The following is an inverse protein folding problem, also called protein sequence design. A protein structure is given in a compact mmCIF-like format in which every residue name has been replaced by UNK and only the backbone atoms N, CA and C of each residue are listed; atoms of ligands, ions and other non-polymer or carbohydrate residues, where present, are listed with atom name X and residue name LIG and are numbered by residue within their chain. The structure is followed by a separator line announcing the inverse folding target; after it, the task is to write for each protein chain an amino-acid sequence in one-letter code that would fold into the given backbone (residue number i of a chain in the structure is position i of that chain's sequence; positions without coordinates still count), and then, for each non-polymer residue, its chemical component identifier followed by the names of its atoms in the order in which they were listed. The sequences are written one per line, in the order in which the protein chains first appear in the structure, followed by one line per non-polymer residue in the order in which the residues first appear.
data_IF_401034714212
#
_entry.id   IF_401034714212
#
_cell.length_a   1.000
_cell.length_b   1.000
_cell.length_c   1.000
_cell.angle_alpha   90.00
_cell.angle_beta   90.00
_cell.angle_gamma   90.00
#
_symmetry.space_group_name_H-M   'P 1'
#
loop_
_entity.id
_entity.type
_entity.pdbx_description
1 polymer ?
#
# COMPACT_ATOMS: atom_id res chain seq x y z
N UNK A 1 67.39 -20.55 -2.44
CA UNK A 1 68.10 -18.90 -3.16
C UNK A 1 66.86 -18.78 -3.87
N UNK A 2 66.01 -17.96 -3.17
CA UNK A 2 65.10 -16.40 -3.82
C UNK A 2 64.48 -16.42 -4.71
N UNK A 3 63.17 -15.77 -4.12
CA UNK A 3 62.47 -14.60 -5.00
C UNK A 3 62.43 -14.77 -6.70
N UNK A 4 61.31 -14.44 -6.93
CA UNK A 4 59.80 -13.47 -6.84
C UNK A 4 59.14 -13.34 -8.19
N UNK A 5 58.10 -13.50 -8.19
CA UNK A 5 56.64 -12.66 -9.17
C UNK A 5 56.79 -12.27 -10.18
N UNK A 6 55.87 -12.59 -11.70
CA UNK A 6 55.53 -11.31 -12.30
C UNK A 6 54.02 -12.21 -13.34
N UNK A 7 53.39 -11.42 -12.97
CA UNK A 7 51.83 -11.54 -13.52
C UNK A 7 51.84 -11.95 -15.15
N UNK A 8 50.40 -11.88 -15.86
CA UNK A 8 49.91 -11.83 -16.96
C UNK A 8 49.65 -12.95 -18.02
N UNK A 9 48.49 -12.74 -17.84
CA UNK A 9 47.63 -13.23 -19.34
C UNK A 9 46.05 -13.83 -19.11
N UNK A 10 45.36 -12.72 -19.97
CA UNK A 10 44.28 -13.53 -20.58
C UNK A 10 43.10 -12.01 -20.51
N UNK A 11 43.26 -11.36 -22.21
CA UNK A 11 42.98 -10.83 -22.76
C UNK A 11 42.17 -11.67 -24.13
N UNK A 12 40.86 -11.78 -24.78
CA UNK A 12 40.35 -11.50 -25.90
C UNK A 12 38.78 -11.21 -25.25
N UNK A 13 38.42 -10.12 -26.04
CA UNK A 13 37.30 -10.04 -27.06
C UNK A 13 37.29 -9.44 -28.25
N UNK A 14 37.16 -9.88 -29.43
CA UNK A 14 37.38 -9.08 -30.68
C UNK A 14 35.75 -8.54 -31.18
N UNK A 15 35.70 -7.70 -31.05
CA UNK A 15 34.18 -7.11 -31.89
C UNK A 15 33.85 -6.91 -32.84
N UNK A 16 32.52 -7.24 -33.46
CA UNK A 16 32.02 -6.42 -34.74
C UNK A 16 30.73 -6.77 -34.50
N UNK A 17 29.63 -5.82 -34.72
CA UNK A 17 29.94 -4.14 -35.85
C UNK A 17 28.41 -4.31 -36.16
N UNK A 18 27.35 -2.93 -36.11
CA UNK A 18 26.67 -2.11 -37.16
C UNK A 18 25.36 -2.36 -37.12
N UNK A 19 24.30 -1.69 -36.91
CA UNK A 19 23.14 -1.60 -36.95
C UNK A 19 21.85 -0.51 -36.55
N UNK A 20 22.64 0.52 -35.70
CA UNK A 20 21.94 2.01 -35.41
C UNK A 20 21.50 2.32 -36.53
N UNK A 21 19.93 2.47 -37.04
CA UNK A 21 19.33 3.52 -37.41
C UNK A 21 18.11 4.05 -37.33
N UNK A 22 18.05 5.02 -37.09
CA UNK A 22 17.35 6.54 -36.69
C UNK A 22 15.67 5.85 -36.79
N UNK A 23 14.96 6.32 -35.99
CA UNK A 23 13.54 6.57 -36.14
C UNK A 23 13.30 7.82 -34.70
N UNK A 24 13.89 8.87 -34.99
CA UNK A 24 13.62 9.90 -33.87
C UNK A 24 12.30 10.70 -34.29
N UNK A 25 11.43 10.21 -33.82
CA UNK A 25 10.02 10.89 -34.12
C UNK A 25 8.82 10.96 -33.08
N UNK A 26 9.27 11.28 -32.27
CA UNK A 26 8.05 11.65 -31.28
C UNK A 26 7.34 12.40 -31.90
N UNK A 27 6.42 12.35 -32.67
CA UNK A 27 4.80 12.95 -32.90
C UNK A 27 4.28 12.69 -31.64
N UNK A 28 4.29 13.60 -30.54
CA UNK A 28 3.83 14.34 -29.15
C UNK A 28 2.06 14.37 -30.27
N UNK A 29 1.59 13.50 -29.73
CA UNK A 29 -0.12 12.83 -30.05
C UNK A 29 -0.44 14.25 -29.75
N UNK A 30 -1.24 15.59 -30.16
CA UNK A 30 -1.50 16.82 -29.49
C UNK A 30 -2.94 16.45 -28.42
N UNK A 31 -3.23 14.95 -28.28
CA UNK A 31 -4.35 14.53 -27.06
C UNK A 31 -2.98 14.17 -25.66
N UNK A 32 -2.24 13.39 -25.78
CA UNK A 32 -1.08 13.27 -25.36
C UNK A 32 -0.79 14.40 -24.25
N UNK A 33 -0.36 15.52 -24.86
CA UNK A 33 0.04 16.35 -24.36
C UNK A 33 -0.58 17.16 -23.59
N UNK A 34 -2.08 17.22 -23.84
CA UNK A 34 -3.11 17.65 -23.44
C UNK A 34 -3.38 16.90 -22.13
N UNK A 35 -3.58 15.71 -22.21
CA UNK A 35 -4.04 14.78 -20.27
C UNK A 35 -2.58 14.87 -19.81
N UNK A 36 -1.37 15.10 -20.36
CA UNK A 36 -0.40 15.22 -19.23
C UNK A 36 -0.55 16.79 -18.68
N UNK A 37 -0.99 17.89 -19.46
CA UNK A 37 -1.18 19.18 -19.15
C UNK A 37 -2.47 19.21 -18.14
N UNK A 38 -3.26 18.22 -17.75
CA UNK A 38 -4.79 18.31 -17.25
C UNK A 38 -4.34 17.22 -16.07
N UNK A 39 -3.44 16.26 -16.06
CA UNK A 39 -2.95 15.73 -15.14
C UNK A 39 -1.63 16.11 -14.04
N UNK A 40 -1.14 17.17 -14.31
CA UNK A 40 0.01 17.82 -13.94
C UNK A 40 -1.11 19.06 -13.55
N UNK A 41 -1.99 19.64 -13.81
CA UNK A 41 -2.80 20.68 -13.52
C UNK A 41 -3.87 19.71 -12.16
N UNK A 42 -3.93 18.59 -12.28
CA UNK A 42 -4.85 17.82 -10.71
C UNK A 42 -4.06 17.37 -9.85
N UNK A 43 -2.56 17.13 -10.18
CA UNK A 43 -1.61 17.24 -9.05
C UNK A 43 -1.39 18.59 -8.15
N UNK A 44 -1.73 19.34 -8.74
CA UNK A 44 -1.54 20.20 -7.75
C UNK A 44 -2.50 20.76 -7.13
N UNK A 45 -3.69 20.53 -7.27
CA UNK A 45 -5.06 20.55 -5.99
C UNK A 45 -4.75 19.21 -5.28
N UNK A 46 -3.73 17.89 -5.24
CA UNK A 46 -4.29 17.14 -4.42
C UNK A 46 -2.70 17.57 -3.21
N UNK A 47 -1.72 18.91 -3.51
CA UNK A 47 -0.70 19.03 -2.46
C UNK A 47 -0.72 20.50 -1.67
N UNK A 48 -2.00 21.08 -2.30
CA UNK A 48 -2.20 22.24 -1.53
C UNK A 48 -3.92 21.66 -0.31
N UNK A 49 -3.71 22.98 0.84
CA UNK A 49 -4.49 22.41 1.86
C UNK A 49 -6.01 22.51 1.71
N UNK A 50 -6.84 21.98 0.95
CA UNK A 50 -7.86 22.08 0.93
C UNK A 50 -9.25 21.13 1.70
N UNK A 51 -8.69 20.18 2.59
CA UNK A 51 -9.42 19.48 3.41
C UNK A 51 -9.94 20.34 4.83
N UNK A 52 -9.90 21.45 4.74
CA UNK A 52 -10.25 22.27 6.11
C UNK A 52 -11.66 22.70 5.36
N UNK A 53 -12.49 22.80 4.45
CA UNK A 53 -13.57 23.41 4.60
C UNK A 53 -15.37 22.34 4.22
N UNK A 54 -15.11 21.04 5.14
CA UNK A 54 -15.95 20.36 5.45
C UNK A 54 -16.43 20.12 6.68
N UNK A 55 -15.97 20.92 7.41
CA UNK A 55 -15.97 20.98 8.96
C UNK A 55 -17.23 21.67 9.23
N UNK A 56 -17.40 23.02 8.51
CA UNK A 56 -18.32 23.73 8.24
C UNK A 56 -19.80 23.77 7.62
N UNK A 57 -19.91 22.71 7.02
CA UNK A 57 -21.52 22.88 6.31
C UNK A 57 -22.06 24.14 5.33
N UNK A 58 -20.81 24.68 4.62
CA UNK A 58 -21.80 26.05 4.10
C UNK A 58 -21.55 25.58 2.46
N UNK A 59 -22.81 25.74 1.92
CA UNK A 59 -22.78 25.51 0.24
C UNK A 59 -22.34 26.61 -0.91
N UNK A 60 -21.61 26.83 -1.56
CA UNK A 60 -21.01 28.12 -2.32
C UNK A 60 -22.51 28.56 -2.97
N UNK A 61 -22.08 29.54 -2.99
CA UNK A 61 -23.49 30.08 -3.66
C UNK A 61 -23.88 29.87 -5.10
N UNK A 62 -22.87 29.29 -5.92
CA UNK A 62 -23.18 29.25 -7.44
C UNK A 62 -24.06 28.37 -7.79
N UNK A 63 -24.79 27.40 -6.74
CA UNK A 63 -25.74 26.06 -6.65
C UNK A 63 -27.34 26.76 -6.19
N UNK A 64 -27.05 28.03 -5.82
CA UNK A 64 -29.06 28.06 -5.69
C UNK A 64 -29.39 28.92 -6.63
N UNK A 65 -29.90 28.79 -7.29
CA UNK A 65 -31.46 29.32 -8.01
C UNK A 65 -31.40 29.90 -9.47
N UNK A 66 -32.12 29.51 -9.86
CA UNK A 66 -32.73 30.28 -11.39
C UNK A 66 -33.96 29.09 -11.45
N UNK A 67 -35.18 29.01 -11.16
CA UNK A 67 -36.29 28.22 -11.21
C UNK A 67 -36.52 28.69 -12.50
N UNK A 68 -37.42 28.32 -13.50
CA UNK A 68 -37.93 29.12 -15.39
C UNK A 68 -38.08 27.79 -16.10
N UNK A 69 -39.06 26.93 -15.67
CA UNK A 69 -39.74 26.11 -16.70
C UNK A 69 -40.86 27.53 -17.84
N UNK A 70 -40.29 27.86 -18.91
CA UNK A 70 -41.40 28.33 -19.75
C UNK A 70 -41.27 27.90 -20.72
N UNK A 71 -42.76 27.54 -21.17
CA UNK A 71 -43.27 27.02 -22.63
C UNK A 71 -43.29 28.20 -23.68
N UNK A 72 -43.01 27.80 -25.11
CA UNK A 72 -43.76 28.19 -26.15
C UNK A 72 -42.59 29.29 -26.70
N UNK A 73 -41.91 28.85 -28.31
CA UNK A 73 -41.87 29.38 -29.29
C UNK A 73 -41.47 28.11 -30.45
N UNK A 74 -42.43 27.90 -31.21
CA UNK A 74 -42.06 27.17 -32.58
C UNK A 74 -41.86 28.29 -33.47
N UNK A 75 -40.75 27.44 -34.10
CA UNK A 75 -40.25 27.65 -35.82
C UNK A 75 -39.59 26.75 -36.15
N UNK A 76 -39.87 25.97 -36.78
CA UNK A 76 -40.73 26.45 -38.36
C UNK A 76 -39.44 25.88 -39.12
N UNK A 77 -38.78 25.09 -39.30
CA UNK A 77 -37.88 24.89 -40.59
C UNK A 77 -37.73 23.10 -40.86
N UNK A 78 -39.16 22.97 -41.60
CA UNK A 78 -39.27 21.74 -42.53
C UNK A 78 -38.29 22.06 -44.28
N UNK A 79 -37.02 21.66 -43.60
CA UNK A 79 -36.32 22.05 -44.72
C UNK A 79 -36.38 20.68 -45.98
N UNK A 80 -37.59 20.14 -46.55
CA UNK A 80 -38.14 19.58 -47.71
C UNK A 80 -37.11 19.63 -48.88
N UNK A 81 -36.36 17.91 -48.97
CA UNK A 81 -36.06 17.54 -50.03
C UNK A 81 -37.54 16.86 -50.59
N UNK A 82 -38.40 17.49 -51.04
CA UNK A 82 -38.85 16.64 -52.43
C UNK A 82 -38.25 15.50 -52.98
N UNK A 83 -37.99 14.39 -52.87
CA UNK A 83 -37.43 13.50 -53.60
C UNK A 83 -38.36 13.40 -55.01
N UNK A 84 -37.98 13.32 -55.73
CA UNK A 84 -38.35 13.57 -56.97
C UNK A 84 -38.11 11.89 -57.29
N UNK A 85 -39.59 11.27 -56.78
CA UNK A 85 -39.34 10.23 -57.48
C UNK A 85 -40.05 9.54 -58.58
N UNK A 86 -39.04 9.16 -59.09
CA UNK A 86 -39.38 8.68 -61.18
C UNK A 86 -40.19 7.63 -60.78
N UNK A 87 -41.34 7.10 -60.94
CA UNK A 87 -42.32 6.20 -61.23
C UNK A 87 -41.69 4.98 -61.98
N UNK A 88 -40.77 4.35 -62.26
CA UNK A 88 -40.27 2.74 -62.70
C UNK A 88 -40.43 1.90 -62.04
N UNK A 89 -40.67 0.60 -62.73
CA UNK A 89 -40.98 -0.39 -62.40
C UNK A 89 -40.04 -0.56 -60.75
N UNK A 90 -40.96 -0.40 -59.78
CA UNK A 90 -40.60 -0.67 -58.65
C UNK A 90 -39.45 -2.06 -58.52
N UNK A 91 -38.57 -2.52 -58.10
CA UNK A 91 -38.10 -3.81 -57.80
C UNK A 91 -37.98 -3.63 -56.37
N UNK A 92 -39.04 -4.31 -55.99
CA UNK A 92 -39.18 -4.48 -54.34
C UNK A 92 -38.22 -5.58 -53.61
N UNK A 93 -37.35 -6.35 -54.20
CA UNK A 93 -36.47 -6.81 -53.97
C UNK A 93 -34.77 -6.10 -53.37
N UNK A 94 -35.08 -4.98 -54.63
CA UNK A 94 -34.17 -4.09 -54.47
C UNK A 94 -33.97 -3.03 -53.20
N UNK A 95 -35.50 -2.28 -52.91
CA UNK A 95 -35.45 -1.79 -52.12
C UNK A 95 -35.63 -2.70 -50.86
N UNK A 96 -35.99 -4.11 -50.88
CA UNK A 96 -35.81 -4.94 -49.51
C UNK A 96 -34.08 -5.15 -48.67
N UNK A 97 -33.41 -5.17 -50.31
CA UNK A 97 -31.57 -5.46 -49.98
C UNK A 97 -31.28 -3.86 -49.53
N UNK A 98 -31.95 -3.03 -50.20
CA UNK A 98 -31.32 -1.68 -49.54
C UNK A 98 -32.03 -1.33 -47.57
N UNK A 99 -32.99 -1.63 -47.53
CA UNK A 99 -33.05 -1.22 -46.29
C UNK A 99 -32.49 -2.65 -45.51
N UNK A 100 -32.20 -3.71 -46.01
CA UNK A 100 -31.32 -4.77 -45.27
C UNK A 100 -29.50 -4.37 -44.82
N UNK A 101 -29.32 -3.50 -45.94
CA UNK A 101 -28.13 -2.47 -45.91
C UNK A 101 -27.69 -1.58 -45.33
N UNK A 102 -28.85 -0.90 -44.98
CA UNK A 102 -29.14 0.78 -44.01
C UNK A 102 -29.40 -0.26 -42.98
N UNK A 103 -29.87 -1.59 -42.11
CA UNK A 103 -30.34 -2.05 -40.88
C UNK A 103 -29.18 -2.60 -40.23
N UNK A 104 -28.33 -3.29 -41.80
CA UNK A 104 -27.13 -3.92 -41.08
C UNK A 104 -25.98 -3.06 -40.26
N UNK A 105 -25.77 -3.08 -38.93
CA UNK A 105 -24.55 -2.74 -38.88
C UNK A 105 -23.42 -2.69 -39.86
N UNK A 106 -23.02 -2.20 -39.91
CA UNK A 106 -21.26 -2.41 -40.63
C UNK A 106 -20.38 -3.22 -39.82
N UNK A 107 -19.91 -4.49 -40.56
CA UNK A 107 -18.81 -5.34 -39.93
C UNK A 107 -17.94 -4.52 -38.83
N UNK A 108 -17.14 -3.29 -39.54
CA UNK A 108 -16.50 -2.97 -38.80
C UNK A 108 -16.92 -2.13 -37.33
N UNK A 109 -18.05 -1.55 -37.32
CA UNK A 109 -18.49 -1.09 -35.93
C UNK A 109 -19.00 -2.45 -35.16
N UNK A 110 -19.68 -3.46 -35.75
CA UNK A 110 -19.80 -4.80 -34.94
C UNK A 110 -18.43 -5.12 -34.48
N UNK A 111 -17.04 -5.45 -35.02
CA UNK A 111 -15.81 -5.59 -34.58
C UNK A 111 -15.42 -4.53 -33.39
N UNK A 112 -15.58 -3.37 -33.86
CA UNK A 112 -15.46 -2.15 -32.34
C UNK A 112 -15.80 -2.81 -31.80
N UNK A 113 -17.27 -2.37 -30.86
CA UNK A 113 -17.99 -2.94 -29.97
C UNK A 113 -17.95 -4.20 -29.59
N UNK A 114 -17.31 -5.35 -30.13
CA UNK A 114 -17.07 -5.95 -29.46
C UNK A 114 -15.57 -6.37 -29.23
N UNK A 115 -14.85 -5.33 -29.68
CA UNK A 115 -13.24 -5.13 -29.30
C UNK A 115 -13.47 -4.18 -27.76
N UNK A 116 -14.23 -2.89 -28.19
CA UNK A 116 -14.46 -1.80 -26.55
C UNK A 116 -15.09 -2.99 -25.48
N UNK A 117 -16.23 -3.80 -25.84
CA UNK A 117 -16.40 -4.69 -24.97
C UNK A 117 -15.93 -5.68 -24.20
N UNK A 118 -14.78 -6.06 -24.99
CA UNK A 118 -13.67 -7.11 -24.58
C UNK A 118 -12.69 -6.48 -23.66
N UNK A 119 -12.12 -4.91 -23.93
CA UNK A 119 -11.13 -4.23 -23.13
C UNK A 119 -11.65 -3.41 -22.10
N UNK A 120 -13.40 -3.04 -21.94
CA UNK A 120 -14.14 -2.75 -20.88
C UNK A 120 -13.94 -4.10 -19.51
N UNK A 121 -14.16 -5.21 -20.25
CA UNK A 121 -14.40 -6.45 -19.30
C UNK A 121 -12.81 -6.44 -19.19
N UNK A 122 -11.80 -6.61 -19.72
CA UNK A 122 -10.51 -6.91 -19.08
C UNK A 122 -10.12 -5.82 -18.23
N UNK A 123 -10.82 -4.84 -18.15
CA UNK A 123 -10.29 -3.58 -17.18
C UNK A 123 -11.38 -3.84 -16.18
N UNK A 124 -12.26 -4.26 -16.26
CA UNK A 124 -13.20 -4.71 -14.86
C UNK A 124 -12.88 -6.08 -14.61
N UNK A 125 -11.91 -6.94 -15.13
CA UNK A 125 -11.50 -8.02 -14.29
C UNK A 125 -10.25 -7.81 -13.53
N UNK A 126 -9.25 -6.40 -14.44
CA UNK A 126 -8.38 -6.37 -13.69
C UNK A 126 -8.52 -5.42 -12.68
N UNK A 127 -9.82 -4.68 -12.27
CA UNK A 127 -9.79 -4.29 -11.16
C UNK A 127 -10.45 -4.53 -10.55
N UNK A 128 -11.55 -6.16 -10.47
CA UNK A 128 -11.87 -6.61 -9.32
C UNK A 128 -10.61 -7.89 -8.94
N UNK A 129 -9.53 -8.19 -9.54
CA UNK A 129 -8.42 -8.97 -9.51
C UNK A 129 -7.63 -8.34 -8.05
N UNK A 130 -7.25 -6.79 -8.99
CA UNK A 130 -6.23 -5.55 -7.45
C UNK A 130 -6.65 -5.49 -6.35
N UNK A 131 -8.27 -5.33 -6.49
CA UNK A 131 -9.66 -5.36 -5.02
C UNK A 131 -8.94 -6.98 -4.53
N UNK A 132 -9.24 -8.02 -5.00
CA UNK A 132 -9.27 -8.86 -4.21
C UNK A 132 -8.18 -9.50 -3.56
N UNK A 133 -6.69 -9.16 -4.75
CA UNK A 133 -5.09 -9.02 -4.07
C UNK A 133 -4.72 -8.13 -2.74
N UNK A 134 -5.22 -6.82 -3.03
CA UNK A 134 -5.17 -5.82 -1.64
C UNK A 134 -6.07 -6.17 -0.55
N UNK A 135 -7.35 -6.93 -0.71
CA UNK A 135 -8.26 -7.32 0.54
C UNK A 135 -7.88 -8.57 1.10
N UNK A 136 -6.60 -9.77 0.46
CA UNK A 136 -6.38 -10.32 0.96
C UNK A 136 -5.36 -9.98 1.36
N UNK A 137 -4.00 -9.70 0.65
CA UNK A 137 -2.79 -8.85 1.63
C UNK A 137 -3.09 -8.31 2.99
N UNK A 138 -4.53 -7.54 3.03
CA UNK A 138 -4.81 -6.50 4.47
C UNK A 138 -5.29 -7.57 5.30
N UNK A 139 -5.74 -8.61 4.97
CA UNK A 139 -6.28 -10.02 6.20
C UNK A 139 -5.28 -10.48 6.35
N UNK A 140 -3.86 -11.04 5.49
CA UNK A 140 -3.09 -11.65 6.25
C UNK A 140 -2.06 -10.94 6.95
N UNK A 141 -2.05 -9.30 6.77
CA UNK A 141 -0.92 -8.48 7.04
C UNK A 141 -1.86 -8.68 9.09
N UNK A 142 -3.25 -8.23 8.97
CA UNK A 142 -3.83 -8.42 9.98
C UNK A 142 -3.77 -9.38 10.58
N UNK A 143 -3.44 -10.79 10.17
CA UNK A 143 -3.53 -12.37 10.67
C UNK A 143 -2.63 -12.59 11.25
N UNK A 144 -1.00 -11.79 10.80
CA UNK A 144 0.40 -12.23 10.80
C UNK A 144 0.72 -10.93 12.43
N UNK A 145 -0.29 -9.62 12.73
CA UNK A 145 -0.32 -9.08 13.54
C UNK A 145 -0.86 -9.60 14.79
N UNK A 146 -1.66 -10.86 14.74
CA UNK A 146 -2.35 -11.10 16.13
C UNK A 146 -1.25 -12.62 15.73
N UNK A 147 -0.86 -13.01 15.26
CA UNK A 147 -0.15 -14.21 15.70
C UNK A 147 1.00 -13.89 16.48
N UNK A 148 1.95 -12.58 15.65
CA UNK A 148 2.91 -11.96 16.70
C UNK A 148 2.31 -11.50 18.04
N UNK A 149 1.42 -11.30 18.34
CA UNK A 149 0.94 -10.48 19.38
C UNK A 149 0.46 -11.82 20.22
N UNK A 150 0.03 -12.60 20.09
CA UNK A 150 -0.36 -13.88 20.53
C UNK A 150 1.15 -14.54 21.26
N UNK A 151 1.92 -14.46 20.00
CA UNK A 151 3.42 -15.15 20.20
C UNK A 151 3.89 -14.30 21.74
N UNK A 152 4.04 -12.66 21.22
CA UNK A 152 4.52 -12.10 22.52
C UNK A 152 4.09 -12.33 23.64
N UNK A 153 2.64 -12.71 24.08
CA UNK A 153 2.01 -12.66 24.79
C UNK A 153 2.16 -14.22 25.65
N UNK A 154 2.86 -15.29 24.97
CA UNK A 154 3.13 -16.98 25.19
C UNK A 154 4.66 -16.87 26.00
N UNK A 155 5.12 -15.74 25.31
CA UNK A 155 6.80 -15.84 25.33
C UNK A 155 6.78 -14.87 26.70
N UNK A 156 5.88 -13.66 26.44
CA UNK A 156 6.06 -13.28 27.99
C UNK A 156 5.36 -13.94 29.44
N UNK A 157 4.27 -14.50 28.94
CA UNK A 157 3.84 -15.67 29.91
C UNK A 157 4.82 -17.29 30.65
N UNK A 158 5.45 -17.33 29.21
CA UNK A 158 6.23 -18.29 29.47
C UNK A 158 7.29 -17.89 30.33
N UNK A 159 8.33 -17.07 30.03
CA UNK A 159 8.85 -16.09 30.92
C UNK A 159 8.82 -16.20 32.50
N UNK A 160 7.45 -15.45 32.32
CA UNK A 160 7.16 -14.93 33.69
C UNK A 160 6.78 -16.46 34.78
N UNK A 161 6.37 -17.30 34.16
CA UNK A 161 6.04 -18.95 34.62
C UNK A 161 7.67 -19.02 34.61
N UNK A 162 8.57 -19.22 34.34
CA UNK A 162 9.91 -19.89 34.71
C UNK A 162 10.68 -19.14 35.37
N UNK A 163 10.28 -18.05 35.32
CA UNK A 163 11.36 -16.94 36.18
C UNK A 163 10.21 -17.20 38.08
N UNK A 164 8.95 -17.50 38.35
CA UNK A 164 8.60 -17.74 39.19
C UNK A 164 8.96 -18.89 39.80
N UNK A 165 8.75 -19.96 38.84
CA UNK A 165 9.60 -21.96 39.03
C UNK A 165 11.05 -21.17 39.72
N UNK A 166 11.90 -20.99 39.04
CA UNK A 166 13.35 -20.52 39.29
C UNK A 166 13.16 -19.54 41.07
N UNK A 167 12.39 -18.87 40.65
CA UNK A 167 12.24 -18.01 42.43
C UNK A 167 11.50 -18.42 43.50
N UNK A 168 10.58 -19.90 43.17
CA UNK A 168 10.55 -20.92 44.23
C UNK A 168 11.49 -21.89 44.60
N UNK A 169 12.19 -22.39 43.43
CA UNK A 169 12.98 -22.91 43.28
C UNK A 169 14.25 -22.52 44.54
N UNK A 170 14.70 -21.93 44.53
CA UNK A 170 15.56 -20.97 45.29
C UNK A 170 15.08 -20.87 46.39
N UNK A 171 13.51 -20.30 46.56
CA UNK A 171 13.35 -20.25 47.89
C UNK A 171 12.85 -21.75 48.98
N UNK A 172 13.21 -22.80 47.76
CA UNK A 172 12.94 -24.52 48.56
C UNK A 172 14.16 -24.82 49.05
N UNK A 173 15.39 -24.25 48.05
CA UNK A 173 16.70 -24.68 48.39
C UNK A 173 17.26 -24.32 49.64
N UNK A 174 17.00 -23.87 50.57
CA UNK A 174 17.20 -23.88 52.13
C UNK A 174 17.43 -24.99 52.90
N UNK A 175 19.13 -24.85 52.22
CA UNK A 175 20.04 -25.65 53.84
C UNK A 175 19.96 -24.79 55.10
N UNK A 176 20.50 -25.85 56.05
CA UNK A 176 21.17 -25.11 57.30
C UNK A 176 22.40 -24.61 57.12
N UNK A 177 22.23 -23.24 57.28
CA UNK A 177 23.35 -22.42 57.31
C UNK A 177 23.46 -21.29 56.05
N UNK A 178 22.77 -21.37 54.90
CA UNK A 178 22.92 -20.54 54.27
C UNK A 178 22.19 -19.50 54.45
N UNK A 179 21.30 -18.83 55.44
CA UNK A 179 20.46 -17.81 55.48
C UNK A 179 20.80 -16.19 55.92
N UNK A 180 22.55 -16.30 56.21
CA UNK A 180 22.76 -14.99 55.92
C UNK A 180 23.34 -14.32 54.53
N UNK A 181 23.27 -15.80 54.10
CA UNK A 181 23.78 -15.53 52.46
C UNK A 181 22.42 -14.93 51.26
N UNK A 182 21.31 -15.60 52.07
CA UNK A 182 20.12 -15.07 51.21
C UNK A 182 19.45 -13.68 52.23
N UNK A 183 19.81 -13.34 53.51
CA UNK A 183 19.79 -12.12 53.82
C UNK A 183 20.52 -10.84 53.14
N UNK A 184 21.72 -11.62 52.53
CA UNK A 184 22.35 -10.47 51.58
C UNK A 184 21.97 -10.42 50.25
N UNK A 185 21.77 -11.53 49.77
CA UNK A 185 20.77 -11.34 48.75
C UNK A 185 19.78 -10.00 48.49
N UNK A 186 18.76 -10.41 49.58
CA UNK A 186 17.72 -9.17 49.49
C UNK A 186 17.97 -8.21 50.13
N UNK A 187 19.47 -7.92 50.59
CA UNK A 187 19.72 -5.96 50.97
C UNK A 187 20.30 -5.66 49.96
N UNK A 188 19.83 -4.45 49.14
CA UNK A 188 20.02 -3.19 48.61
C UNK A 188 21.35 -2.52 48.74
N UNK A 189 23.02 -3.23 48.52
CA UNK A 189 23.96 -2.83 49.12
C UNK A 189 24.64 -1.46 47.69
N UNK A 190 23.68 -0.86 46.97
CA UNK A 190 24.05 -0.15 46.03
C UNK A 190 24.60 1.38 46.75
N UNK A 191 25.08 1.88 46.68
CA UNK A 191 25.40 3.17 47.65
C UNK A 191 24.81 4.24 47.51
N UNK A 192 24.33 4.15 46.28
CA UNK A 192 23.56 5.32 45.55
C UNK A 192 21.71 5.07 45.49
N UNK A 193 21.40 3.98 46.26
CA UNK A 193 20.31 3.41 46.28
C UNK A 193 19.21 3.71 47.73
N UNK A 194 20.54 4.37 48.52
CA UNK A 194 19.86 4.66 50.10
C UNK A 194 19.11 6.29 50.25
N UNK A 195 18.15 6.30 49.84
CA UNK A 195 17.00 7.36 50.28
C UNK A 195 17.01 7.53 51.90
N UNK A 196 17.43 6.84 52.20
CA UNK A 196 16.81 6.91 54.17
C UNK A 196 17.87 8.17 54.68
N UNK A 197 16.87 8.66 55.82
CA UNK A 197 17.18 9.47 56.58
C UNK A 197 18.47 9.26 58.31
N UNK A 198 18.18 7.83 58.07
CA UNK A 198 19.03 7.42 59.03
C UNK A 198 20.32 6.90 58.49
N UNK A 199 20.99 6.83 59.10
CA UNK A 199 22.83 6.00 59.00
C UNK A 199 22.41 4.78 59.10
N UNK A 200 22.43 4.03 57.62
CA UNK A 200 22.80 2.33 57.87
C UNK A 200 24.07 2.21 57.85
N UNK A 201 25.20 2.81 57.60
CA UNK A 201 26.69 2.50 56.83
C UNK A 201 27.16 1.64 57.99
N UNK A 202 26.98 1.62 59.13
CA UNK A 202 27.45 0.58 60.15
C UNK A 202 27.16 -0.65 59.80
N UNK A 203 25.86 -0.52 59.77
CA UNK A 203 24.85 -2.31 59.07
C UNK A 203 25.43 -3.03 58.18
N UNK A 204 25.41 -2.01 57.10
CA UNK A 204 25.50 -2.43 55.32
C UNK A 204 27.30 -2.87 55.77
N UNK A 205 27.86 -2.49 56.64
CA UNK A 205 29.48 -2.68 56.14
C UNK A 205 29.47 -4.36 56.95
N UNK A 206 28.83 -4.61 57.99
CA UNK A 206 28.90 -5.56 58.78
C UNK A 206 27.94 -6.72 57.93
N UNK A 207 27.10 -6.83 57.42
CA UNK A 207 26.27 -7.45 56.56
C UNK A 207 27.34 -7.45 55.26
N UNK A 208 28.06 -6.89 54.59
CA UNK A 208 28.87 -7.18 53.20
C UNK A 208 30.30 -7.66 54.02
N UNK A 209 30.55 -7.52 55.30
CA UNK A 209 31.67 -8.71 55.84
C UNK A 209 31.45 -9.74 56.00
N UNK A 210 29.59 -10.52 56.36
CA UNK A 210 29.92 -11.74 56.91
C UNK A 210 28.79 -11.99 55.43
N UNK A 211 29.02 -11.56 54.33
CA UNK A 211 28.64 -12.51 52.69
C UNK A 211 30.19 -12.26 52.12
N UNK A 212 31.00 -11.91 52.56
CA UNK A 212 32.94 -12.10 51.91
C UNK A 212 33.52 -12.61 53.03
N UNK A 213 33.26 -13.10 54.51
CA UNK A 213 33.89 -14.11 55.08
C UNK A 213 32.89 -14.43 55.65
N UNK A 214 32.36 -15.70 55.21
CA UNK A 214 31.31 -16.33 55.74
C UNK A 214 32.09 -16.76 57.10
N UNK A 215 31.25 -16.63 58.47
CA UNK A 215 31.85 -17.32 59.58
C UNK A 215 32.10 -19.10 59.46
N UNK A 216 33.53 -18.97 59.90
CA UNK A 216 34.18 -20.51 59.61
C UNK A 216 32.97 -20.91 60.74
N UNK A 217 32.64 -22.50 60.72
CA UNK A 217 31.73 -23.12 61.61
C UNK A 217 33.41 -23.95 62.17
#
# INVERSE_FOLDING_TARGET
MSSSEAEALGAQAAGNGNGTLLLDGAEEDPAAAFLAQQENEIAGIESDEGYGILESGEVPPALQAADGFAAGAVDGVINGDVYQESNGPTDCYAAISQVDRLQSEPESIRKWREEQKERLEQLDANSRKQEAEWKEKAIKELEEWYARQDEKLQKTKASNRAAEEAFVNDAEDVFPGTEWERVAQLCDFNPKSSKQAKDVSRMRSVLISLKQAPLVR
#
